data_IF_756976320999
#
_entry.id   IF_756976320999
#
_cell.length_a   1.000
_cell.length_b   1.000
_cell.length_c   1.000
_cell.angle_alpha   90.00
_cell.angle_beta   90.00
_cell.angle_gamma   90.00
#
_symmetry.space_group_name_H-M   'P 1'
#
loop_
_entity.id
_entity.type
_entity.pdbx_description
1 polymer ?
#
# COMPACT_ATOMS: atom_id res chain seq x y z
N UNK A 1 -34.40 12.07 -4.60
CA UNK A 1 -33.87 13.10 -3.30
C UNK A 1 -35.06 12.83 -1.89
N UNK A 2 -34.67 11.95 -1.19
CA UNK A 2 -35.33 11.74 0.37
C UNK A 2 -34.83 12.98 0.75
N UNK A 3 -36.59 14.19 1.58
CA UNK A 3 -36.13 15.28 2.26
C UNK A 3 -36.22 14.81 3.63
N UNK A 4 -34.64 15.32 4.24
CA UNK A 4 -34.72 14.94 5.36
C UNK A 4 -35.68 15.40 6.36
N UNK A 5 -36.60 14.57 7.19
CA UNK A 5 -37.10 14.74 8.19
C UNK A 5 -37.05 15.39 9.62
N UNK A 6 -37.74 15.99 10.02
CA UNK A 6 -37.67 17.19 11.44
C UNK A 6 -36.99 15.97 12.50
N UNK A 7 -37.83 14.59 12.59
CA UNK A 7 -36.61 14.34 13.77
C UNK A 7 -35.45 13.70 13.85
N UNK A 8 -34.86 13.63 11.75
CA UNK A 8 -33.66 13.04 11.93
C UNK A 8 -33.24 14.29 12.28
N UNK A 9 -33.28 15.62 11.72
CA UNK A 9 -32.42 16.57 12.18
C UNK A 9 -32.60 16.91 13.59
N UNK A 10 -33.59 16.59 15.09
CA UNK A 10 -33.79 16.76 16.29
C UNK A 10 -32.74 16.02 16.79
N UNK A 11 -32.29 14.26 16.20
CA UNK A 11 -32.09 13.46 16.30
C UNK A 11 -30.22 13.66 16.07
N UNK A 12 -29.91 14.31 14.94
CA UNK A 12 -28.43 15.01 14.63
C UNK A 12 -27.91 15.80 15.52
N UNK A 13 -28.83 16.83 15.66
CA UNK A 13 -28.27 17.94 16.61
C UNK A 13 -28.06 17.66 18.06
N UNK A 14 -28.84 16.57 18.47
CA UNK A 14 -28.64 16.05 19.63
C UNK A 14 -27.34 15.16 19.68
N UNK A 15 -26.95 14.92 18.49
CA UNK A 15 -25.49 13.67 18.89
C UNK A 15 -24.48 14.69 18.02
N UNK A 16 -24.20 15.93 18.07
CA UNK A 16 -23.43 16.67 17.85
C UNK A 16 -23.42 16.71 15.63
N UNK A 17 -24.25 16.84 14.79
CA UNK A 17 -23.93 16.16 13.49
C UNK A 17 -24.78 17.75 13.23
N UNK A 18 -24.18 18.33 12.18
CA UNK A 18 -25.01 18.98 12.15
C UNK A 18 -25.82 18.86 10.77
N UNK A 19 -27.00 19.05 10.50
CA UNK A 19 -27.73 19.59 9.23
C UNK A 19 -26.90 19.15 7.60
N UNK A 20 -25.82 20.00 7.34
CA UNK A 20 -25.14 19.61 6.10
C UNK A 20 -24.13 18.51 6.35
N UNK A 21 -23.56 18.12 7.47
CA UNK A 21 -23.26 16.38 7.22
C UNK A 21 -24.29 15.50 7.38
N UNK A 22 -25.06 15.73 7.84
CA UNK A 22 -26.46 14.97 8.20
C UNK A 22 -26.57 14.60 6.27
N UNK A 23 -26.91 15.56 5.55
CA UNK A 23 -27.78 16.02 4.46
C UNK A 23 -26.46 15.15 3.06
N UNK A 24 -24.69 15.63 3.66
CA UNK A 24 -23.77 14.30 2.90
C UNK A 24 -23.72 13.17 3.50
N UNK A 25 -24.34 12.82 4.06
CA UNK A 25 -24.31 11.34 4.92
C UNK A 25 -25.29 10.51 4.15
N UNK A 26 -26.34 11.60 4.32
CA UNK A 26 -27.30 10.73 2.89
C UNK A 26 -27.15 10.49 1.69
N UNK A 27 -26.72 11.79 1.32
CA UNK A 27 -26.18 11.63 -0.38
C UNK A 27 -25.00 10.79 -0.08
N UNK A 28 -24.40 10.15 0.44
CA UNK A 28 -23.61 9.69 0.40
C UNK A 28 -24.40 7.87 -0.12
N UNK A 29 -23.34 7.86 -1.36
CA UNK A 29 -24.40 6.29 -1.21
C UNK A 29 -23.58 5.69 -0.27
N UNK A 30 -24.71 4.42 0.24
CA UNK A 30 -24.57 3.49 1.05
C UNK A 30 -23.34 1.87 1.22
N UNK A 31 -22.43 2.59 -0.45
CA UNK A 31 -21.64 1.98 -0.95
C UNK A 31 -20.54 2.41 -1.47
N UNK A 32 -19.91 4.01 -1.10
CA UNK A 32 -18.89 4.63 -0.91
C UNK A 32 -17.92 3.76 0.02
N UNK A 33 -17.29 2.51 -0.41
CA UNK A 33 -16.38 1.70 0.05
C UNK A 33 -15.14 2.67 -0.13
N UNK A 34 -14.49 3.28 1.21
CA UNK A 34 -13.65 4.13 1.24
C UNK A 34 -12.54 2.65 1.42
N UNK A 35 -12.48 2.13 0.67
CA UNK A 35 -11.35 0.42 0.61
C UNK A 35 -11.07 0.33 -0.80
N UNK A 36 -9.84 0.93 -0.84
CA UNK A 36 -8.70 0.33 -1.51
C UNK A 36 -9.10 -0.66 -2.88
N UNK A 37 -10.21 -0.46 -3.74
CA UNK A 37 -10.38 -1.18 -4.66
C UNK A 37 -10.21 -0.44 -6.19
N UNK A 38 -10.35 0.92 -5.68
CA UNK A 38 -10.33 2.25 -6.96
C UNK A 38 -8.76 2.06 -7.08
N UNK A 39 -7.82 1.52 -6.27
CA UNK A 39 -6.29 1.81 -6.60
C UNK A 39 -6.35 0.60 -7.82
N UNK A 40 -5.35 0.70 -9.04
CA UNK A 40 -5.76 0.02 -10.18
C UNK A 40 -4.94 -1.39 -9.78
N UNK A 41 -5.22 -2.16 -9.87
CA UNK A 41 -4.77 -3.63 -9.44
C UNK A 41 -3.23 -3.49 -9.30
N UNK A 42 -2.47 -3.20 -8.88
CA UNK A 42 -0.91 -2.75 -8.84
C UNK A 42 -0.55 -4.24 -9.67
N UNK A 43 0.08 -3.79 -11.11
CA UNK A 43 0.46 -4.65 -11.64
C UNK A 43 1.95 -4.95 -11.55
N UNK A 44 1.96 -5.89 -10.34
CA UNK A 44 3.31 -6.56 -9.78
C UNK A 44 4.50 -6.60 -10.90
N UNK A 45 3.81 -7.32 -12.27
CA UNK A 45 4.68 -7.94 -12.86
C UNK A 45 5.78 -6.18 -13.88
N UNK A 46 4.39 -4.96 -13.92
CA UNK A 46 4.99 -3.69 -14.86
C UNK A 46 5.68 -3.12 -14.26
N UNK A 47 6.05 -3.00 -12.81
CA UNK A 47 7.20 -1.86 -12.08
C UNK A 47 7.62 -3.10 -11.68
N UNK A 48 9.25 -2.26 -12.39
CA UNK A 48 10.49 -2.82 -12.19
C UNK A 48 11.12 -2.42 -10.80
N UNK A 49 10.73 -1.75 -10.42
CA UNK A 49 10.75 -1.45 -8.84
C UNK A 49 9.73 -2.24 -7.84
N UNK A 50 9.21 -2.97 -8.27
CA UNK A 50 8.66 -4.19 -7.47
C UNK A 50 9.14 -5.12 -6.34
N UNK A 51 10.32 -5.17 -6.36
CA UNK A 51 11.35 -5.82 -5.30
C UNK A 51 11.77 -4.81 -4.39
N UNK A 52 11.86 -3.34 -4.66
CA UNK A 52 12.66 -2.26 -4.07
C UNK A 52 11.60 -1.72 -3.20
N UNK A 53 11.17 -1.29 -2.37
CA UNK A 53 10.90 -0.98 -0.89
C UNK A 53 11.45 0.66 -0.69
N UNK A 54 10.98 1.80 -0.82
CA UNK A 54 11.37 3.10 0.02
C UNK A 54 11.23 3.34 0.93
N UNK A 55 12.02 3.32 2.49
CA UNK A 55 12.19 3.48 3.68
C UNK A 55 12.91 4.60 3.91
N UNK A 56 12.31 5.91 4.83
CA UNK A 56 12.98 7.00 4.47
C UNK A 56 14.33 7.32 3.29
N UNK A 57 15.61 7.62 3.35
CA UNK A 57 16.45 7.59 2.45
C UNK A 57 17.07 6.15 1.76
N UNK A 58 16.77 5.04 2.76
CA UNK A 58 16.99 3.90 2.25
C UNK A 58 16.24 2.99 0.91
N UNK A 59 16.88 2.78 0.10
CA UNK A 59 15.91 1.09 -0.41
C UNK A 59 16.07 -0.40 -0.03
N UNK A 60 15.18 -0.69 -0.07
CA UNK A 60 15.39 -2.31 0.72
C UNK A 60 14.51 -3.23 -0.60
N UNK A 61 15.16 -3.79 -0.25
CA UNK A 61 15.26 -5.63 -1.09
C UNK A 61 13.94 -6.27 -0.96
N UNK A 62 13.20 -6.63 -1.23
CA UNK A 62 11.43 -7.35 -0.64
C UNK A 62 11.42 -8.56 -1.41
N UNK A 63 11.82 -10.01 -1.50
CA UNK A 63 11.67 -11.18 -2.29
C UNK A 63 10.94 -12.51 -1.09
N UNK A 64 9.69 -12.20 -1.08
CA UNK A 64 8.64 -13.70 -0.70
C UNK A 64 8.79 -14.51 -1.70
N UNK A 65 9.36 -16.00 -1.60
CA UNK A 65 9.19 -16.99 -2.72
C UNK A 65 9.59 -17.78 -1.92
N UNK A 66 8.88 -19.01 -2.23
CA UNK A 66 8.99 -20.70 -1.86
C UNK A 66 8.83 -20.42 -0.18
N UNK A 67 8.33 -19.57 0.43
CA UNK A 67 8.44 -19.78 1.83
C UNK A 67 8.89 -18.87 2.67
N UNK A 68 9.94 -18.67 1.96
CA UNK A 68 11.59 -17.59 2.67
C UNK A 68 11.07 -15.86 1.96
N UNK A 69 11.35 -15.38 3.75
CA UNK A 69 10.92 -14.18 3.32
C UNK A 69 12.40 -13.27 3.39
N UNK A 70 13.00 -12.83 2.82
CA UNK A 70 14.17 -11.70 2.26
C UNK A 70 13.89 -10.43 2.56
N UNK A 71 14.42 -10.00 3.26
CA UNK A 71 13.93 -8.23 3.60
C UNK A 71 15.79 -7.71 3.99
N UNK A 72 15.98 -7.13 3.01
CA UNK A 72 17.31 -6.62 3.75
C UNK A 72 17.42 -5.07 2.85
N UNK A 73 18.36 -4.18 4.00
CA UNK A 73 18.58 -2.73 3.31
C UNK A 73 20.06 -2.79 2.47
N UNK A 74 19.43 -2.33 1.04
CA UNK A 74 20.71 -2.67 -0.32
C UNK A 74 21.03 -1.36 -0.44
N UNK A 75 20.62 -0.27 -0.04
CA UNK A 75 21.63 0.91 -0.90
C UNK A 75 20.48 2.54 -0.80
N UNK A 76 21.43 3.61 -0.45
CA UNK A 76 20.52 4.61 -0.43
C UNK A 76 19.94 5.35 -1.56
N UNK A 77 20.71 5.01 -2.74
CA UNK A 77 20.72 5.23 -3.76
C UNK A 77 20.04 4.45 -4.80
N UNK A 78 19.08 4.88 -5.68
CA UNK A 78 18.24 4.11 -6.48
C UNK A 78 18.77 3.39 -7.50
N UNK A 79 20.14 3.80 -8.58
CA UNK A 79 20.64 2.84 -9.51
C UNK A 79 21.58 1.75 -8.75
N UNK A 80 21.93 1.93 -7.53
CA UNK A 80 22.84 1.28 -6.80
C UNK A 80 21.63 -0.06 -6.43
N UNK A 81 20.57 0.43 -5.89
CA UNK A 81 19.62 -0.57 -5.53
C UNK A 81 19.08 -1.17 -6.39
N UNK A 82 18.89 -0.94 -7.77
CA UNK A 82 18.30 -1.76 -9.01
C UNK A 82 19.75 -2.63 -9.40
N UNK A 83 20.70 -2.22 -9.48
CA UNK A 83 21.72 -3.57 -9.41
C UNK A 83 21.85 -4.31 -8.40
N UNK A 84 21.87 -4.01 -7.30
CA UNK A 84 21.97 -4.63 -6.13
C UNK A 84 20.88 -5.94 -6.37
N UNK A 85 19.41 -5.51 -6.72
CA UNK A 85 18.10 -6.43 -6.65
C UNK A 85 19.04 -7.28 -8.03
N UNK A 86 19.24 -7.04 -8.75
CA UNK A 86 19.22 -8.01 -9.86
C UNK A 86 20.20 -8.92 -9.55
N UNK A 87 20.99 -8.45 -9.26
CA UNK A 87 22.61 -9.43 -9.04
C UNK A 87 21.31 -10.54 -7.62
N UNK A 88 20.65 -9.78 -6.60
CA UNK A 88 20.07 -10.69 -5.58
C UNK A 88 18.99 -11.70 -6.35
N UNK A 89 18.17 -11.38 -7.14
CA UNK A 89 17.07 -12.19 -8.08
C UNK A 89 17.99 -13.45 -8.65
N UNK A 90 19.18 -13.03 -9.53
CA UNK A 90 19.57 -13.62 -10.07
C UNK A 90 20.09 -15.16 -9.49
N UNK A 91 21.17 -14.46 -7.96
CA UNK A 91 21.98 -15.18 -7.12
C UNK A 91 20.12 -16.42 -6.58
N UNK A 92 19.28 -15.63 -6.44
CA UNK A 92 18.23 -16.64 -5.93
C UNK A 92 17.22 -17.39 -7.29
N UNK A 93 17.57 -16.98 -8.52
CA UNK A 93 17.05 -18.15 -9.67
C UNK A 93 17.74 -18.99 -9.44
N UNK A 94 19.22 -18.92 -9.35
CA UNK A 94 20.88 -20.00 -9.84
C UNK A 94 20.68 -20.64 -8.64
N UNK A 95 19.78 -20.04 -7.51
CA UNK A 95 19.80 -21.48 -6.01
C UNK A 95 20.96 -20.77 -5.17
N UNK A 96 21.62 -19.79 -5.87
CA UNK A 96 22.85 -19.48 -5.05
C UNK A 96 23.34 -18.62 -3.60
N UNK A 97 23.65 -18.74 -2.94
CA UNK A 97 24.21 -17.74 -1.51
C UNK A 97 23.76 -16.36 -2.04
N UNK A 98 22.61 -15.69 -1.66
CA UNK A 98 22.39 -14.72 -2.09
C UNK A 98 23.31 -13.57 -1.71
N UNK A 99 23.85 -12.65 -2.51
CA UNK A 99 24.53 -11.82 -1.83
C UNK A 99 23.86 -10.88 -0.99
N UNK A 100 24.91 -9.99 -0.02
CA UNK A 100 24.24 -8.55 0.59
C UNK A 100 23.23 -9.04 1.96
N UNK A 101 22.81 -10.36 2.13
CA UNK A 101 22.42 -11.15 2.98
C UNK A 101 23.37 -10.91 4.16
N UNK A 102 22.91 -9.78 5.12
CA UNK A 102 23.55 -10.21 6.43
C UNK A 102 23.30 -11.59 7.10
N UNK A 103 23.70 -12.64 7.00
CA UNK A 103 24.06 -13.47 7.30
C UNK A 103 25.02 -13.31 9.28
N UNK A 104 23.79 -12.83 9.51
CA UNK A 104 24.28 -13.05 11.25
C UNK A 104 24.58 -14.51 11.56
#
# INVERSE_FOLDING_TARGET
METLNTDTLRWATKVGITPDRLAFLLACPKYTRTGRHDKPAYIKAENPNHHLQKLGDCYWFRLRRRGKDIVENIASDLETARKRRDEMLAAFDAGKPIPYINVR
#
